data_IF_194651727536
#
_entry.id   IF_194651727536
#
_cell.length_a   1.000
_cell.length_b   1.000
_cell.length_c   1.000
_cell.angle_alpha   90.00
_cell.angle_beta   90.00
_cell.angle_gamma   90.00
#
_symmetry.space_group_name_H-M   'P 1'
#
loop_
_entity.id
_entity.type
_entity.pdbx_description
1 polymer ?
#
# COMPACT_ATOMS: atom_id res chain seq x y z
N UNK A 1 -30.55 44.67 15.96
CA UNK A 1 -29.65 43.22 15.76
C UNK A 1 -30.31 42.08 15.28
N UNK A 2 -30.63 41.71 13.92
CA UNK A 2 -31.47 40.36 13.73
C UNK A 2 -30.57 39.51 12.90
N UNK A 3 -30.71 38.15 13.81
CA UNK A 3 -29.76 37.19 13.39
C UNK A 3 -30.94 36.29 13.01
N UNK A 4 -30.50 36.20 11.64
CA UNK A 4 -30.58 35.25 10.82
C UNK A 4 -30.29 34.11 10.93
N UNK A 5 -30.87 33.05 11.39
CA UNK A 5 -31.04 31.46 11.80
C UNK A 5 -31.51 30.85 10.37
N UNK A 6 -29.87 30.42 9.23
CA UNK A 6 -30.13 29.46 8.46
C UNK A 6 -30.59 28.36 8.60
N UNK A 7 -31.83 27.70 8.30
CA UNK A 7 -32.42 26.86 8.66
C UNK A 7 -32.10 25.89 7.45
N UNK A 8 -31.31 24.84 7.03
CA UNK A 8 -30.77 23.93 6.83
C UNK A 8 -31.74 22.98 6.10
N UNK A 9 -32.74 22.94 5.64
CA UNK A 9 -33.57 22.20 5.12
C UNK A 9 -32.76 20.64 4.65
N UNK A 10 -32.98 20.04 5.25
CA UNK A 10 -32.34 18.34 4.59
C UNK A 10 -33.48 17.88 3.69
N UNK A 11 -33.41 17.51 2.95
CA UNK A 11 -34.12 16.87 1.60
C UNK A 11 -34.20 15.71 1.96
N UNK A 12 -35.85 14.88 2.01
CA UNK A 12 -36.22 13.98 2.05
C UNK A 12 -35.34 12.68 1.45
N UNK A 13 -34.82 12.94 0.40
CA UNK A 13 -33.82 12.06 -0.63
C UNK A 13 -32.34 11.52 0.23
N UNK A 14 -31.83 12.68 1.30
CA UNK A 14 -30.84 12.47 2.03
C UNK A 14 -31.43 11.88 2.98
N UNK A 15 -32.15 11.94 4.10
CA UNK A 15 -32.66 10.99 5.17
C UNK A 15 -32.60 9.71 4.58
N UNK A 16 -33.68 9.39 3.32
CA UNK A 16 -33.75 8.08 2.92
C UNK A 16 -32.35 6.88 2.35
N UNK A 17 -31.15 8.06 1.95
CA UNK A 17 -30.08 7.55 1.53
C UNK A 17 -29.44 7.19 2.51
N UNK A 18 -29.65 7.74 3.39
CA UNK A 18 -29.01 7.58 5.05
C UNK A 18 -29.39 6.58 5.96
N UNK A 19 -30.60 5.98 5.80
CA UNK A 19 -31.55 5.12 6.34
C UNK A 19 -30.83 4.04 5.36
N UNK A 20 -30.88 3.95 4.22
CA UNK A 20 -30.67 2.40 3.22
C UNK A 20 -29.04 2.09 3.53
N UNK A 21 -27.96 3.20 3.71
CA UNK A 21 -27.02 2.70 4.17
C UNK A 21 -26.40 2.64 5.16
N UNK A 22 -27.45 2.16 6.24
CA UNK A 22 -26.96 2.25 7.69
C UNK A 22 -27.69 0.40 7.82
N UNK A 23 -28.35 0.37 6.90
CA UNK A 23 -28.76 -1.26 6.65
C UNK A 23 -27.58 -2.02 6.15
N UNK A 24 -27.05 -1.51 5.54
CA UNK A 24 -25.77 -2.79 4.55
C UNK A 24 -24.40 -2.32 5.33
N UNK A 25 -24.02 -2.45 6.33
CA UNK A 25 -22.96 -2.08 6.99
C UNK A 25 -22.06 -1.54 6.36
N UNK A 26 -21.51 -0.81 5.09
CA UNK A 26 -20.83 0.34 4.40
C UNK A 26 -20.34 1.24 4.97
N UNK A 27 -19.57 1.43 5.00
CA UNK A 27 -18.30 2.54 5.64
C UNK A 27 -18.87 3.81 4.99
N UNK A 28 -19.87 5.04 5.93
CA UNK A 28 -19.98 5.71 5.15
C UNK A 28 -18.59 6.88 4.79
N UNK A 29 -18.65 6.70 3.74
CA UNK A 29 -17.25 7.95 3.25
C UNK A 29 -17.73 9.30 3.21
N UNK A 30 -17.49 10.52 3.73
CA UNK A 30 -17.69 11.71 3.74
C UNK A 30 -17.53 12.15 2.10
N UNK A 31 -18.90 12.76 2.16
CA UNK A 31 -18.91 13.40 0.76
C UNK A 31 -17.64 14.45 0.61
N UNK A 32 -17.21 15.17 0.81
CA UNK A 32 -15.69 15.78 0.56
C UNK A 32 -14.82 15.38 0.25
N UNK A 33 -14.83 13.91 0.67
CA UNK A 33 -13.43 13.12 0.38
C UNK A 33 -14.14 12.35 -0.44
N UNK A 34 -15.02 11.89 -1.15
CA UNK A 34 -15.55 11.15 -1.88
C UNK A 34 -15.03 12.25 -3.16
N UNK A 35 -15.88 13.37 -2.97
CA UNK A 35 -16.05 14.18 -4.13
C UNK A 35 -14.64 15.00 -4.57
N UNK A 36 -13.72 15.22 -3.78
CA UNK A 36 -12.36 15.96 -3.69
C UNK A 36 -10.75 15.81 -3.29
N UNK A 37 -10.93 14.17 -3.21
CA UNK A 37 -9.42 13.66 -3.21
C UNK A 37 -9.95 12.15 -3.60
N UNK A 38 -11.11 11.84 -3.51
CA UNK A 38 -10.93 10.55 -4.38
C UNK A 38 -11.52 10.11 -5.84
N UNK A 39 -12.32 11.08 -6.23
CA UNK A 39 -12.76 10.95 -7.64
C UNK A 39 -12.30 11.99 -8.72
N UNK A 40 -11.59 13.21 -8.10
CA UNK A 40 -10.45 13.68 -9.09
C UNK A 40 -9.51 13.10 -9.36
N UNK A 41 -8.94 12.07 -8.63
CA UNK A 41 -7.47 11.17 -9.04
C UNK A 41 -8.14 10.23 -10.24
N UNK A 42 -9.67 9.88 -10.82
CA UNK A 42 -9.34 9.01 -11.28
C UNK A 42 -9.34 9.37 -12.63
N UNK A 43 -9.08 8.51 -13.81
CA UNK A 43 -9.02 8.77 -14.89
C UNK A 43 -10.44 9.51 -15.63
N UNK A 44 -9.95 10.55 -16.26
CA UNK A 44 -11.31 10.95 -16.57
C UNK A 44 -12.18 10.24 -17.64
N UNK A 45 -12.03 9.73 -18.63
CA UNK A 45 -12.88 8.48 -19.10
C UNK A 45 -14.02 8.18 -17.78
N UNK A 46 -13.18 7.43 -16.90
CA UNK A 46 -13.91 6.88 -15.37
C UNK A 46 -15.04 8.15 -14.86
N UNK A 47 -14.34 9.35 -14.47
CA UNK A 47 -15.28 10.11 -14.31
C UNK A 47 -16.48 10.52 -14.98
N UNK A 48 -16.59 10.74 -16.46
CA UNK A 48 -17.86 10.62 -17.00
C UNK A 48 -18.89 9.52 -17.12
N UNK A 49 -18.50 8.00 -16.66
CA UNK A 49 -19.71 7.57 -16.63
C UNK A 49 -20.13 7.74 -15.60
N UNK A 50 -19.42 7.66 -14.30
CA UNK A 50 -20.19 8.16 -13.05
C UNK A 50 -21.09 9.78 -13.28
N UNK A 51 -20.95 10.55 -14.36
CA UNK A 51 -21.99 11.22 -14.45
C UNK A 51 -23.49 11.00 -14.78
N UNK A 52 -23.76 9.50 -14.90
CA UNK A 52 -24.82 8.68 -15.35
C UNK A 52 -25.29 8.16 -13.89
N UNK A 53 -24.55 8.04 -13.09
CA UNK A 53 -25.00 7.07 -11.66
C UNK A 53 -26.09 8.34 -11.33
N UNK A 54 -26.09 9.35 -10.80
CA UNK A 54 -27.32 10.26 -10.20
C UNK A 54 -26.77 11.60 -10.33
N UNK A 55 -28.18 12.32 -10.52
CA UNK A 55 -28.20 13.90 -10.69
C UNK A 55 -27.19 14.50 -9.97
N UNK A 56 -26.97 14.17 -8.82
CA UNK A 56 -25.91 14.50 -7.77
C UNK A 56 -24.41 14.16 -7.85
N UNK A 57 -24.08 13.40 -8.66
CA UNK A 57 -22.38 12.97 -9.05
C UNK A 57 -22.61 13.89 -10.25
N UNK A 58 -23.56 13.84 -11.13
CA UNK A 58 -23.24 14.82 -12.27
C UNK A 58 -23.28 16.24 -12.06
N UNK A 59 -24.05 16.54 -11.16
CA UNK A 59 -23.32 18.18 -10.66
C UNK A 59 -22.00 18.45 -10.02
N UNK A 60 -21.61 17.29 -9.75
CA UNK A 60 -20.97 17.87 -8.38
C UNK A 60 -19.21 17.48 -9.64
N UNK A 61 -19.81 16.42 -10.62
CA UNK A 61 -18.42 16.37 -11.54
C UNK A 61 -18.61 17.60 -12.87
N UNK A 62 -19.27 18.28 -12.80
CA UNK A 62 -19.26 19.64 -13.47
C UNK A 62 -19.24 21.11 -12.37
N UNK A 63 -18.53 20.73 -11.38
CA UNK A 63 -18.35 21.76 -9.92
C UNK A 63 -17.38 22.50 -10.74
N UNK A 64 -16.57 23.78 -10.57
CA UNK A 64 -15.76 24.10 -11.18
C UNK A 64 -14.66 23.99 -10.28
N UNK A 65 -14.66 23.76 -8.62
CA UNK A 65 -13.47 23.24 -7.87
C UNK A 65 -13.19 21.58 -8.53
N UNK A 66 -14.44 20.90 -8.93
CA UNK A 66 -13.71 19.57 -9.29
C UNK A 66 -12.90 19.31 -10.55
N UNK A 67 -13.67 20.28 -11.22
CA UNK A 67 -12.77 20.36 -12.59
C UNK A 67 -11.70 20.94 -12.29
N UNK A 68 -10.75 21.82 -11.73
CA UNK A 68 -9.41 22.63 -10.89
C UNK A 68 -8.67 21.31 -10.61
N UNK A 69 -9.49 20.55 -9.61
CA UNK A 69 -9.28 19.79 -8.90
C UNK A 69 -8.10 18.10 -9.61
N UNK A 70 -9.31 17.57 -11.12
CA UNK A 70 -8.75 17.20 -11.74
C UNK A 70 -8.13 17.26 -13.07
N UNK A 71 -8.20 18.80 -13.51
CA UNK A 71 -6.89 18.88 -13.63
C UNK A 71 -5.63 19.29 -13.27
N UNK A 72 -5.64 19.63 -11.95
CA UNK A 72 -4.75 19.77 -11.29
C UNK A 72 -3.98 18.15 -11.18
N UNK A 73 -4.61 17.21 -10.56
CA UNK A 73 -3.82 15.96 -10.42
C UNK A 73 -3.41 15.35 -11.60
N UNK A 74 -4.35 15.24 -12.88
CA UNK A 74 -4.03 14.89 -14.59
C UNK A 74 -2.68 15.51 -14.93
N UNK A 75 -2.63 16.75 -14.45
CA UNK A 75 -1.73 17.35 -15.12
C UNK A 75 -0.24 17.20 -14.32
N UNK A 76 -0.30 16.56 -12.55
CA UNK A 76 0.40 16.16 -11.69
C UNK A 76 0.79 14.66 -11.68
N UNK A 77 0.26 14.30 -12.79
CA UNK A 77 -0.31 12.84 -12.78
C UNK A 77 0.86 11.68 -14.03
N UNK A 78 1.70 12.48 -13.65
CA UNK A 78 3.34 12.47 -14.80
C UNK A 78 3.55 11.01 -13.70
N UNK A 79 3.25 10.87 -12.48
CA UNK A 79 3.70 10.20 -11.72
C UNK A 79 2.88 9.09 -11.09
N UNK A 80 1.60 9.18 -11.83
CA UNK A 80 0.29 8.20 -11.20
C UNK A 80 -0.31 7.26 -12.62
N UNK A 81 0.39 6.89 -13.22
CA UNK A 81 -0.13 6.05 -14.15
C UNK A 81 -0.53 4.95 -13.27
N UNK A 82 -1.15 4.28 -13.25
CA UNK A 82 -1.97 3.30 -12.44
C UNK A 82 -1.89 1.94 -13.18
N UNK A 83 -0.47 1.57 -12.82
CA UNK A 83 -0.01 0.46 -13.53
C UNK A 83 -0.10 -0.71 -12.70
N UNK A 84 -0.62 -1.83 -13.07
CA UNK A 84 -0.88 -2.79 -12.42
C UNK A 84 0.11 -4.01 -13.70
N UNK A 85 1.48 -4.22 -12.82
CA UNK A 85 1.66 -5.46 -13.16
C UNK A 85 1.37 -6.65 -12.37
N UNK A 86 1.14 -7.64 -13.37
CA UNK A 86 1.16 -9.13 -12.59
C UNK A 86 1.37 -10.27 -13.44
N UNK A 87 1.57 -11.35 -12.96
CA UNK A 87 2.52 -12.56 -13.71
C UNK A 87 1.67 -13.70 -14.49
N UNK A 88 1.56 -13.44 -15.77
CA UNK A 88 0.66 -14.78 -15.94
C UNK A 88 0.97 -16.13 -15.74
N UNK A 89 -0.31 -17.16 -16.13
CA UNK A 89 0.02 -18.57 -15.69
C UNK A 89 1.57 -18.99 -16.28
N UNK A 90 1.95 -18.33 -17.79
CA UNK A 90 3.04 -18.58 -18.95
C UNK A 90 4.25 -18.09 -18.32
N UNK A 91 4.29 -17.56 -17.37
CA UNK A 91 5.33 -16.40 -16.63
C UNK A 91 6.24 -15.74 -17.24
N UNK A 92 5.02 -14.98 -18.15
CA UNK A 92 4.78 -13.51 -19.09
C UNK A 92 4.33 -12.53 -17.65
N UNK A 93 5.16 -11.46 -17.82
CA UNK A 93 4.65 -10.16 -17.23
C UNK A 93 3.88 -9.29 -17.56
N UNK A 94 2.14 -9.14 -17.48
CA UNK A 94 1.17 -8.27 -18.09
C UNK A 94 1.20 -6.76 -17.37
N UNK A 95 1.57 -6.17 -18.05
CA UNK A 95 1.17 -4.84 -17.05
C UNK A 95 -0.44 -4.35 -18.08
N UNK A 96 -0.97 -4.24 -16.80
CA UNK A 96 -2.56 -3.05 -16.86
C UNK A 96 -2.07 -1.54 -16.42
N UNK A 97 -2.50 -0.99 -17.68
CA UNK A 97 -2.65 0.58 -17.11
C UNK A 97 -4.12 0.70 -16.99
N UNK A 98 -4.87 1.37 -16.11
CA UNK A 98 -5.94 0.97 -15.76
C UNK A 98 -6.51 2.42 -16.44
N UNK A 99 -5.40 3.32 -17.09
CA UNK A 99 -5.92 4.87 -17.77
C UNK A 99 -6.38 4.24 -19.15
N UNK A 100 -5.23 3.37 -19.83
CA UNK A 100 -5.48 3.07 -21.28
C UNK A 100 -6.38 1.83 -22.18
N UNK A 101 -7.15 1.18 -20.75
CA UNK A 101 -7.15 -0.19 -21.57
C UNK A 101 -6.54 -1.29 -21.94
N UNK A 102 -5.67 -0.69 -22.18
CA UNK A 102 -4.26 -1.54 -22.91
C UNK A 102 -4.02 -2.55 -22.04
N UNK A 103 -3.55 -3.57 -22.49
CA UNK A 103 -2.59 -4.85 -21.85
C UNK A 103 -1.20 -5.00 -22.65
N UNK A 104 -0.23 -4.51 -22.53
CA UNK A 104 0.95 -4.89 -22.68
C UNK A 104 1.32 -6.09 -22.25
N UNK A 105 1.71 -7.15 -22.69
CA UNK A 105 2.49 -8.07 -22.60
C UNK A 105 4.37 -8.44 -22.82
N UNK A 106 4.76 -8.03 -21.82
CA UNK A 106 6.24 -7.99 -21.29
C UNK A 106 6.87 -9.16 -21.71
N UNK A 107 7.71 -9.46 -22.29
CA UNK A 107 8.79 -10.77 -22.63
C UNK A 107 8.78 -11.66 -21.62
N UNK A 108 8.54 -13.07 -21.48
CA UNK A 108 8.90 -13.73 -20.49
C UNK A 108 10.58 -13.50 -19.75
N UNK A 109 10.62 -13.71 -18.18
CA UNK A 109 11.41 -13.37 -17.48
C UNK A 109 12.00 -14.73 -18.10
N UNK A 110 13.37 -15.08 -17.73
CA UNK A 110 14.50 -16.06 -17.86
C UNK A 110 13.78 -16.97 -17.01
N UNK A 111 13.07 -18.34 -17.18
CA UNK A 111 12.63 -19.31 -16.21
C UNK A 111 13.12 -19.63 -15.38
N UNK A 112 12.40 -18.73 -14.06
CA UNK A 112 13.12 -19.63 -12.72
C UNK A 112 11.92 -19.74 -11.66
N UNK A 113 12.05 -21.12 -11.20
CA UNK A 113 11.10 -22.19 -10.55
C UNK A 113 10.87 -21.65 -9.77
N UNK A 114 10.31 -20.62 -9.41
CA UNK A 114 9.65 -19.89 -8.23
C UNK A 114 8.10 -18.73 -8.09
N UNK A 115 7.18 -19.10 -7.80
CA UNK A 115 6.01 -17.56 -8.12
C UNK A 115 6.50 -17.05 -7.87
N UNK A 116 6.64 -15.57 -8.31
CA UNK A 116 7.38 -14.21 -8.52
C UNK A 116 6.03 -13.40 -7.66
N UNK A 117 6.57 -12.96 -6.38
CA UNK A 117 5.79 -12.32 -5.62
C UNK A 117 5.92 -10.73 -6.25
N UNK A 118 4.79 -10.36 -6.78
CA UNK A 118 4.87 -8.98 -7.73
C UNK A 118 4.05 -7.94 -6.34
N UNK A 119 5.28 -7.05 -6.01
CA UNK A 119 5.12 -5.87 -5.04
C UNK A 119 4.69 -4.74 -5.78
N UNK A 120 3.01 -4.35 -6.02
CA UNK A 120 3.04 -3.35 -6.88
C UNK A 120 3.28 -1.96 -6.17
N UNK A 121 3.40 -0.69 -6.70
CA UNK A 121 2.78 0.29 -6.13
C UNK A 121 2.20 1.52 -7.41
N UNK A 122 0.87 1.20 -6.58
CA UNK A 122 -0.16 2.48 -7.06
C UNK A 122 -0.14 3.23 -6.38
N UNK A 123 0.21 4.74 -7.01
CA UNK A 123 0.26 5.65 -6.18
C UNK A 123 0.45 6.12 -4.33
N UNK A 124 1.54 5.18 -4.70
CA UNK A 124 1.92 4.96 -3.29
C UNK A 124 1.36 4.07 -2.57
N UNK A 125 0.57 3.14 -3.03
CA UNK A 125 -0.30 2.22 -2.34
C UNK A 125 0.48 0.68 -2.52
N UNK A 126 1.18 -0.38 -1.66
CA UNK A 126 2.04 -1.12 -1.95
C UNK A 126 0.80 -2.20 -2.30
N UNK A 127 1.23 -2.89 -3.01
CA UNK A 127 -0.39 -3.63 -3.58
C UNK A 127 0.48 -5.36 -3.78
N UNK A 128 -0.13 -6.30 -3.20
CA UNK A 128 0.28 -7.48 -3.70
C UNK A 128 -0.91 -8.46 -4.31
N UNK A 129 -0.39 -9.72 -5.12
CA UNK A 129 -1.57 -9.91 -5.74
C UNK A 129 -0.89 -11.71 -5.63
N UNK A 130 -2.33 -12.18 -4.82
CA UNK A 130 -1.78 -13.56 -4.86
C UNK A 130 -3.68 -14.15 -5.13
N UNK A 131 -3.49 -15.48 -5.87
CA UNK A 131 -4.48 -16.70 -6.24
C UNK A 131 -5.91 -15.76 -6.99
N UNK A 132 -5.26 -15.12 -8.13
CA UNK A 132 -5.99 -14.17 -8.60
C UNK A 132 -6.73 -13.02 -7.75
N UNK A 133 -6.35 -12.64 -6.62
CA UNK A 133 -7.21 -11.44 -6.01
C UNK A 133 -5.68 -10.25 -5.46
N UNK A 134 -6.22 -8.66 -5.90
CA UNK A 134 -4.64 -7.89 -5.47
C UNK A 134 -5.40 -7.58 -3.88
N UNK A 135 -4.14 -7.62 -3.38
CA UNK A 135 -4.88 -6.92 -1.91
C UNK A 135 -3.81 -5.54 -1.41
N UNK A 136 -4.58 -4.66 -0.72
CA UNK A 136 -4.11 -3.10 -0.60
C UNK A 136 -4.20 -2.99 0.90
N UNK A 137 -3.16 -2.29 0.88
CA UNK A 137 -3.41 -1.78 3.09
C UNK A 137 -3.83 -0.34 2.72
N UNK A 138 -4.45 -0.46 3.90
CA UNK A 138 -5.21 0.99 3.63
C UNK A 138 -5.16 1.41 5.37
N UNK A 139 -4.92 1.80 6.02
CA UNK A 139 -4.58 2.57 7.33
C UNK A 139 -5.49 1.91 8.41
N UNK A 140 -6.61 1.61 7.96
CA UNK A 140 -7.48 0.86 8.66
C UNK A 140 -7.97 -0.47 8.27
N UNK A 141 -7.81 -0.71 7.27
CA UNK A 141 -8.25 -2.29 6.74
C UNK A 141 -7.64 -2.68 5.27
N UNK A 142 -7.57 -4.12 5.48
CA UNK A 142 -6.88 -4.43 3.71
C UNK A 142 -8.29 -4.81 2.79
N UNK A 143 -7.92 -3.80 1.58
CA UNK A 143 -8.90 -4.00 0.58
C UNK A 143 -8.36 -5.20 -0.07
N UNK A 144 -9.20 -5.90 -1.04
CA UNK A 144 -9.37 -7.07 -1.60
C UNK A 144 -10.01 -6.59 -2.88
N UNK A 145 -9.22 -7.22 -4.36
CA UNK A 145 -9.83 -7.15 -5.23
C UNK A 145 -10.00 -8.55 -6.24
N UNK A 146 -10.63 -8.89 -6.23
CA UNK A 146 -11.32 -10.73 -7.05
C UNK A 146 -10.74 -9.94 -8.57
N UNK A 147 -10.28 -10.32 -9.49
CA UNK A 147 -9.39 -9.54 -10.90
C UNK A 147 -11.02 -10.58 -11.43
N UNK A 148 -10.67 -12.15 -11.32
CA UNK A 148 -11.52 -12.75 -12.47
C UNK A 148 -12.95 -12.73 -12.04
N UNK A 149 -13.79 -12.36 -10.53
CA UNK A 149 -14.78 -11.65 -10.06
C UNK A 149 -15.28 -10.52 -10.81
N UNK A 150 -14.15 -9.71 -10.44
CA UNK A 150 -14.29 -8.15 -10.63
C UNK A 150 -15.09 -7.91 -9.91
N UNK A 151 -15.21 -7.93 -8.42
CA UNK A 151 -15.78 -8.04 -6.97
C UNK A 151 -14.65 -7.36 -6.37
N UNK A 152 -14.95 -6.62 -5.31
CA UNK A 152 -14.05 -5.80 -3.76
C UNK A 152 -14.66 -6.24 -3.09
N UNK A 153 -13.62 -6.71 -1.82
CA UNK A 153 -14.10 -7.47 -0.97
C UNK A 153 -12.98 -6.41 0.48
N UNK A 154 -13.81 -6.49 1.39
CA UNK A 154 -12.70 -5.80 2.80
C UNK A 154 -12.63 -7.23 3.34
N UNK A 155 -11.01 -7.06 4.07
CA UNK A 155 -10.91 -7.56 4.90
C UNK A 155 -10.51 -7.42 6.56
N UNK A 156 -11.44 -7.74 7.64
CA UNK A 156 -11.06 -6.85 8.76
C UNK A 156 -9.68 -6.72 8.88
N UNK A 157 -8.96 -5.82 9.67
CA UNK A 157 -7.59 -6.10 10.46
C UNK A 157 -7.79 -6.37 11.81
N UNK A 158 -7.13 -7.17 12.26
CA UNK A 158 -6.87 -7.75 13.36
C UNK A 158 -7.66 -7.13 14.76
N UNK A 159 -8.57 -7.54 15.67
CA UNK A 159 -9.11 -7.12 16.70
C UNK A 159 -7.28 -6.42 17.26
N UNK A 160 -7.62 -5.44 17.97
CA UNK A 160 -6.55 -4.27 18.64
C UNK A 160 -5.53 -3.84 17.50
N UNK A 161 -5.80 -4.05 16.69
CA UNK A 161 -4.53 -2.87 15.60
C UNK A 161 -4.81 -1.48 15.69
N UNK A 162 -5.75 -1.25 16.68
CA UNK A 162 -5.47 0.21 16.83
C UNK A 162 -4.10 0.94 17.41
N UNK A 163 -3.14 1.59 17.05
CA UNK A 163 -2.05 2.54 17.01
C UNK A 163 -1.12 1.76 16.80
N UNK A 164 -0.79 0.89 15.61
CA UNK A 164 0.71 0.58 14.73
C UNK A 164 1.16 1.73 14.20
N UNK A 165 2.63 2.28 14.71
CA UNK A 165 3.93 2.59 13.93
C UNK A 165 3.96 2.41 12.12
N UNK A 166 3.43 1.15 11.96
CA UNK A 166 3.30 1.01 10.33
C UNK A 166 3.36 -0.45 10.26
N UNK A 167 2.69 -0.75 9.05
CA UNK A 167 2.04 -2.07 8.85
C UNK A 167 2.15 -2.09 7.29
N UNK A 168 2.50 -3.64 7.06
CA UNK A 168 2.82 -3.90 5.48
C UNK A 168 1.69 -5.14 5.01
N UNK A 169 1.61 -5.13 3.53
CA UNK A 169 0.82 -6.60 3.16
C UNK A 169 2.10 -7.47 2.29
N UNK A 170 2.05 -8.24 2.35
CA UNK A 170 2.85 -9.58 1.34
C UNK A 170 2.32 -11.06 1.09
N UNK A 171 2.53 -11.50 0.56
CA UNK A 171 2.42 -13.16 0.52
C UNK A 171 3.82 -13.85 1.36
N UNK A 172 2.82 -14.82 1.76
CA UNK A 172 4.44 -16.15 2.61
C UNK A 172 3.06 -17.64 2.01
N UNK A 173 4.06 -18.32 1.70
CA UNK A 173 3.78 -19.67 1.03
C UNK A 173 2.57 -19.34 0.11
N UNK A 174 1.91 -18.72 -0.71
CA UNK A 174 1.08 -18.23 -1.65
C UNK A 174 -0.40 -17.86 -0.51
N UNK A 175 -0.30 -17.54 0.58
CA UNK A 175 -1.34 -16.85 1.40
C UNK A 175 -1.03 -14.99 2.12
N UNK A 176 -2.31 -14.94 2.14
CA UNK A 176 -1.96 -13.49 2.36
C UNK A 176 -0.85 -12.90 3.32
N UNK A 177 0.17 -11.83 3.84
CA UNK A 177 0.84 -12.08 4.82
C UNK A 177 0.94 -10.49 5.41
N UNK A 178 0.17 -10.41 6.63
CA UNK A 178 0.59 -8.88 7.15
C UNK A 178 1.01 -8.94 8.62
N UNK A 179 2.32 -7.92 8.38
CA UNK A 179 3.10 -7.29 9.07
C UNK A 179 2.28 -6.15 9.61
N UNK A 180 3.03 -6.35 11.33
CA UNK A 180 2.75 -4.52 11.83
C UNK A 180 3.68 -4.21 12.91
N UNK A 181 3.52 -3.38 13.47
CA UNK A 181 4.64 -2.56 14.35
C UNK A 181 3.69 -2.11 15.65
N UNK A 182 3.59 -2.49 16.33
CA UNK A 182 2.71 -1.86 17.17
C UNK A 182 3.15 -0.22 18.69
N UNK A 183 2.06 0.04 18.42
CA UNK A 183 2.76 1.77 19.87
C UNK A 183 3.90 1.15 20.72
N UNK A 184 3.82 -0.26 21.17
CA UNK A 184 4.51 -0.46 22.41
C UNK A 184 6.27 -1.60 21.40
N UNK A 185 6.27 -1.23 19.95
CA UNK A 185 7.38 -1.84 19.29
C UNK A 185 7.20 -3.54 18.92
N UNK A 186 6.21 -4.34 19.03
CA UNK A 186 6.12 -5.89 18.97
C UNK A 186 5.52 -5.39 17.46
N UNK A 187 6.49 -5.98 16.82
CA UNK A 187 6.83 -6.45 15.26
C UNK A 187 6.05 -8.12 15.31
N UNK A 188 4.67 -7.44 14.22
CA UNK A 188 3.96 -9.14 14.83
C UNK A 188 4.21 -9.21 13.00
N UNK A 189 4.17 -10.94 12.84
CA UNK A 189 3.60 -11.27 11.15
C UNK A 189 2.79 -12.39 11.42
N UNK A 190 1.30 -12.00 10.61
CA UNK A 190 0.26 -12.50 10.60
C UNK A 190 -0.03 -13.58 9.35
N UNK A 191 -0.09 -14.77 9.28
CA UNK A 191 -0.84 -15.13 8.28
C UNK A 191 -2.24 -15.58 7.69
N UNK A 192 -2.88 -15.08 6.23
CA UNK A 192 -4.12 -15.00 6.71
C UNK A 192 -4.44 -16.48 5.75
N UNK A 193 -5.42 -17.66 6.32
CA UNK A 193 -5.92 -19.27 5.73
C UNK A 193 -7.13 -18.27 5.65
N UNK A 194 -7.45 -19.89 6.18
CA UNK A 194 -9.46 -19.10 6.94
C UNK A 194 -9.51 -17.85 8.03
N UNK A 195 -8.80 -17.67 9.16
CA UNK A 195 -8.84 -16.89 10.13
C UNK A 195 -7.15 -16.61 10.29
N UNK A 196 -7.24 -15.75 10.66
CA UNK A 196 -5.57 -14.47 10.79
C UNK A 196 -4.59 -15.91 12.16
N UNK A 197 -3.87 -16.05 11.79
CA UNK A 197 -2.92 -17.27 12.52
C UNK A 197 -1.24 -15.64 13.33
N UNK A 198 -0.77 -15.80 13.93
CA UNK A 198 -0.05 -15.36 14.38
C UNK A 198 0.99 -15.89 13.88
N UNK A 199 2.37 -15.94 12.74
CA UNK A 199 3.46 -16.64 12.66
C UNK A 199 4.59 -16.07 13.90
N UNK A 200 5.02 -14.67 13.96
CA UNK A 200 5.91 -14.20 14.71
C UNK A 200 5.41 -13.21 15.37
N UNK A 201 6.19 -12.93 16.56
CA UNK A 201 5.72 -11.41 17.74
C UNK A 201 7.23 -11.50 18.74
N UNK A 202 7.85 -10.36 18.02
CA UNK A 202 9.22 -10.23 18.46
C UNK A 202 8.91 -8.72 19.37
N UNK A 203 9.67 -8.43 20.25
CA UNK A 203 9.80 -6.84 21.29
C UNK A 203 11.35 -6.57 20.40
N UNK A 204 11.14 -5.57 19.35
CA UNK A 204 11.82 -4.33 18.86
C UNK A 204 12.88 -3.83 19.75
N UNK A 205 12.42 -3.47 20.87
CA UNK A 205 13.59 -2.73 22.16
C UNK A 205 13.89 -3.33 22.60
N UNK A 206 13.96 -5.03 22.71
CA UNK A 206 14.68 -6.25 23.13
C UNK A 206 16.11 -6.49 22.30
N UNK A 207 15.23 -6.20 20.88
CA UNK A 207 16.11 -6.42 20.02
C UNK A 207 17.43 -5.60 19.93
N UNK A 208 16.89 -4.67 20.30
CA UNK A 208 17.56 -3.29 19.68
C UNK A 208 18.32 -3.12 21.15
N UNK A 209 18.00 -3.67 21.93
CA UNK A 209 19.29 -3.26 23.09
C UNK A 209 19.76 -4.54 23.09
N UNK A 210 20.03 -5.69 22.55
CA UNK A 210 21.02 -6.61 23.01
C UNK A 210 21.84 -6.82 21.51
N UNK A 211 21.05 -6.15 20.05
CA UNK A 211 22.48 -5.88 19.52
C UNK A 211 22.38 -4.32 19.37
N UNK A 212 23.04 -3.73 20.26
CA UNK A 212 23.37 -2.24 20.50
C UNK A 212 23.94 -1.76 19.35
N UNK A 213 25.32 -2.43 19.28
CA UNK A 213 27.01 -2.40 18.76
C UNK A 213 26.42 -2.60 17.05
N UNK A 214 25.19 -3.10 16.47
CA UNK A 214 24.69 -3.09 15.09
C UNK A 214 24.42 -1.85 15.44
N UNK A 215 23.33 -1.02 15.99
CA UNK A 215 22.58 -0.33 15.85
C UNK A 215 22.77 1.30 16.23
N UNK A 216 24.09 1.30 17.48
CA UNK A 216 24.74 2.62 17.80
C UNK A 216 25.23 3.49 16.73
N UNK A 217 25.83 2.90 15.50
CA UNK A 217 26.44 3.88 14.92
C UNK A 217 25.52 4.28 13.50
N UNK A 218 24.24 3.91 13.79
CA UNK A 218 23.28 4.94 12.77
C UNK A 218 22.55 5.97 14.20
N UNK A 219 22.43 5.59 15.18
CA UNK A 219 21.70 6.53 15.81
C UNK A 219 22.44 7.08 17.04
N UNK A 220 23.58 8.50 16.61
CA UNK A 220 23.83 9.16 17.52
C UNK A 220 23.40 9.46 18.69
N UNK A 221 22.48 9.91 19.40
CA UNK A 221 22.11 10.33 20.71
C UNK A 221 21.03 9.39 20.90
N UNK A 222 20.92 8.21 21.23
CA UNK A 222 20.05 7.20 21.97
C UNK A 222 18.99 8.06 22.90
N UNK A 223 19.37 8.37 24.35
CA UNK A 223 18.61 8.33 25.26
C UNK A 223 17.09 9.17 25.42
N UNK A 224 17.43 10.28 24.73
CA UNK A 224 16.06 11.02 24.27
C UNK A 224 15.56 11.01 23.09
N UNK A 225 16.52 9.48 22.53
CA UNK A 225 16.08 9.66 20.98
C UNK A 225 15.19 8.56 20.76
N UNK A 226 15.46 7.41 21.83
CA UNK A 226 14.29 6.70 21.84
C UNK A 226 12.82 7.16 21.79
N UNK A 227 12.53 8.19 22.99
CA UNK A 227 11.54 8.74 23.15
C UNK A 227 10.74 9.29 22.06
N UNK A 228 11.69 9.86 20.96
CA UNK A 228 11.38 10.71 19.65
C UNK A 228 11.09 10.19 18.34
N UNK A 229 12.31 9.11 18.24
CA UNK A 229 12.55 8.43 16.99
C UNK A 229 10.91 7.42 16.83
N UNK A 230 10.78 6.65 18.28
CA UNK A 230 9.29 6.04 17.94
C UNK A 230 7.89 7.28 17.86
N UNK A 231 8.35 8.62 17.78
CA UNK A 231 7.21 9.36 17.81
C UNK A 231 7.35 9.87 16.19
N UNK A 232 7.92 9.68 15.69
CA UNK A 232 8.43 9.93 14.53
C UNK A 232 8.14 9.26 13.29
N UNK A 233 7.75 7.78 13.11
CA UNK A 233 7.09 6.89 12.38
C UNK A 233 9.04 6.59 11.88
N UNK A 234 9.79 6.65 12.36
CA UNK A 234 10.92 6.21 11.87
C UNK A 234 11.15 5.01 11.14
N UNK A 235 10.55 3.88 11.91
CA UNK A 235 10.36 2.87 11.62
C UNK A 235 9.23 2.37 10.86
N UNK A 236 9.65 1.39 9.95
CA UNK A 236 8.26 0.17 9.37
C UNK A 236 8.49 -0.65 8.59
N UNK A 237 7.20 -1.68 8.93
CA UNK A 237 7.72 -2.95 8.28
C UNK A 237 7.62 -2.88 7.00
N UNK A 238 8.34 -4.08 6.42
CA UNK A 238 8.40 -5.06 5.17
C UNK A 238 7.49 -5.95 4.84
N UNK A 239 7.33 -6.25 3.75
CA UNK A 239 6.68 -7.40 3.51
C UNK A 239 7.32 -8.86 3.78
N UNK A 240 6.78 -9.68 4.43
CA UNK A 240 6.73 -10.66 5.28
C UNK A 240 7.01 -11.94 3.98
N UNK A 241 8.12 -12.67 3.57
CA UNK A 241 7.75 -13.37 2.79
C UNK A 241 8.33 -15.06 2.49
N UNK A 242 8.32 -15.21 4.16
CA UNK A 242 8.55 -16.77 4.58
C UNK A 242 10.26 -16.63 5.82
N UNK A 243 10.14 -17.50 6.27
CA UNK A 243 10.98 -17.63 6.46
C UNK A 243 11.36 -17.89 7.91
N UNK A 244 12.70 -17.44 8.06
CA UNK A 244 12.93 -17.06 10.04
C UNK A 244 13.68 -15.29 10.23
N UNK A 245 13.49 -14.76 9.03
CA UNK A 245 13.95 -13.09 9.22
C UNK A 245 12.98 -12.24 9.01
N UNK A 246 12.87 -11.75 9.55
CA UNK A 246 11.79 -10.53 10.00
C UNK A 246 12.34 -9.38 9.27
N UNK A 247 11.81 -8.57 8.13
CA UNK A 247 12.88 -7.30 7.46
C UNK A 247 11.89 -5.93 7.86
N UNK A 248 12.53 -5.07 8.44
CA UNK A 248 12.12 -3.57 8.80
C UNK A 248 13.22 -2.76 8.50
N UNK A 249 12.65 -1.54 8.09
CA UNK A 249 13.59 -0.14 7.32
C UNK A 249 13.51 0.75 8.68
N UNK A 250 14.45 1.46 8.70
CA UNK A 250 14.70 2.59 9.36
C UNK A 250 14.86 4.00 8.67
N UNK A 251 13.93 4.65 8.70
CA UNK A 251 14.83 5.63 8.23
C UNK A 251 15.68 6.84 8.81
N UNK A 252 16.09 7.74 8.32
CA UNK A 252 17.05 8.38 9.53
C UNK A 252 18.13 9.92 8.36
N UNK A 253 18.23 10.36 9.37
CA UNK A 253 18.86 11.93 7.89
C UNK A 253 20.36 11.09 6.96
N UNK A 254 20.64 9.78 7.30
CA UNK A 254 21.14 9.26 6.50
C UNK A 254 20.95 8.46 5.30
N UNK A 255 19.84 8.59 5.22
CA UNK A 255 18.80 7.68 4.43
C UNK A 255 18.22 6.50 4.94
N UNK A 256 17.17 5.82 4.35
CA UNK A 256 17.05 4.53 4.59
C UNK A 256 17.61 3.43 4.78
N UNK A 257 17.30 2.85 6.01
CA UNK A 257 18.00 1.58 6.09
C UNK A 257 17.53 0.22 6.67
N UNK A 258 17.79 -0.60 5.74
CA UNK A 258 16.94 -2.19 6.35
C UNK A 258 17.52 -3.65 6.87
N UNK A 259 16.95 -3.69 7.85
CA UNK A 259 17.38 -4.64 8.99
C UNK A 259 16.68 -6.25 8.83
N UNK A 260 17.06 -6.87 8.72
CA UNK A 260 16.81 -7.94 9.26
C UNK A 260 16.77 -8.70 10.97
N UNK A 261 15.44 -9.15 11.47
CA UNK A 261 16.08 -9.58 12.78
C UNK A 261 15.38 -11.18 12.18
N UNK A 262 16.85 -12.13 12.73
CA UNK A 262 16.05 -13.70 13.43
C UNK A 262 15.25 -13.86 14.03
N UNK A 263 13.89 -14.13 13.46
CA UNK A 263 13.14 -14.71 14.85
C UNK A 263 13.13 -15.80 15.82
N UNK A 264 13.72 -16.66 16.02
CA UNK A 264 14.68 -17.64 16.40
C UNK A 264 15.46 -17.18 17.52
N UNK A 265 16.48 -16.78 16.76
CA UNK A 265 17.69 -16.24 17.59
C UNK A 265 17.78 -14.76 18.06
N UNK A 266 16.77 -13.71 17.61
CA UNK A 266 16.97 -12.25 17.90
C UNK A 266 18.10 -11.83 17.67
N UNK A 267 18.90 -12.03 16.59
CA UNK A 267 20.21 -11.77 15.93
C UNK A 267 19.80 -10.49 14.98
N UNK A 268 20.58 -9.81 15.17
CA UNK A 268 19.59 -8.17 14.33
C UNK A 268 21.01 -8.25 13.04
N UNK A 269 20.73 -8.04 12.14
CA UNK A 269 21.64 -7.57 10.77
C UNK A 269 21.57 -6.54 10.23
N UNK A 270 22.44 -5.66 9.67
CA UNK A 270 21.85 -4.48 8.61
C UNK A 270 21.71 -5.35 7.10
N UNK A 271 21.14 -5.17 6.99
CA UNK A 271 20.67 -5.74 5.21
C UNK A 271 21.50 -4.46 3.60
N UNK A 272 22.12 -5.00 3.34
CA UNK A 272 22.98 -4.40 2.36
C UNK A 272 21.69 -3.46 1.18
N UNK A 273 21.61 -2.87 0.69
CA UNK A 273 20.93 -2.90 -0.83
C UNK A 273 21.31 -3.90 -1.91
N UNK A 274 22.19 -4.50 -2.20
CA UNK A 274 22.39 -5.34 -3.19
C UNK A 274 21.79 -6.47 -2.49
N UNK A 275 21.63 -7.23 -1.67
CA UNK A 275 21.44 -8.27 -0.48
C UNK A 275 19.51 -8.03 -0.75
N UNK A 276 19.06 -7.18 -0.48
CA UNK A 276 17.44 -6.74 -1.07
C UNK A 276 16.62 -7.08 -2.71
N UNK A 277 18.12 -7.19 -3.53
CA UNK A 277 17.40 -7.26 -5.12
C UNK A 277 17.56 -8.76 -5.26
N UNK A 278 18.30 -9.69 -4.91
CA UNK A 278 18.32 -10.85 -4.54
C UNK A 278 16.74 -11.57 -3.78
N UNK A 279 16.85 -11.07 -2.52
CA UNK A 279 15.85 -11.93 -1.61
C UNK A 279 14.48 -11.03 -1.47
N UNK A 280 14.11 -9.98 -2.42
CA UNK A 280 13.15 -8.69 -2.73
C UNK A 280 13.35 -8.95 -4.59
N UNK A 281 12.98 -9.62 -4.78
CA UNK A 281 13.08 -9.72 -6.97
C UNK A 281 11.89 -8.83 -7.17
N UNK A 282 11.51 -8.11 -6.79
CA UNK A 282 10.80 -6.53 -6.98
C UNK A 282 11.61 -5.31 -7.43
N UNK A 283 11.59 -5.92 -9.11
CA UNK A 283 12.24 -4.77 -10.39
C UNK A 283 11.38 -3.65 -10.02
N UNK A 284 11.75 -2.65 -9.26
CA UNK A 284 11.38 -1.34 -10.01
C UNK A 284 11.60 -0.77 -11.27
N UNK A 285 10.53 -0.39 -11.66
CA UNK A 285 10.44 -0.06 -12.88
C UNK A 285 11.94 0.97 -13.33
N UNK A 286 12.11 1.58 -12.55
CA UNK A 286 13.27 3.02 -12.75
C UNK A 286 15.03 1.96 -13.22
N UNK A 287 14.95 0.57 -12.31
CA UNK A 287 16.00 -0.07 -12.55
C UNK A 287 16.39 -0.88 -14.26
N UNK A 288 14.76 -1.20 -14.48
CA UNK A 288 15.15 -1.62 -16.04
C UNK A 288 14.78 -0.46 -17.38
N UNK A 289 14.62 0.61 -17.10
CA UNK A 289 14.54 1.75 -17.83
C UNK A 289 15.99 2.11 -18.02
N UNK A 290 16.82 2.48 -17.10
CA UNK A 290 18.13 2.85 -16.48
C UNK A 290 19.37 1.70 -17.50
N UNK A 291 19.21 0.22 -17.22
CA UNK A 291 19.69 -0.59 -17.87
C UNK A 291 19.43 -0.29 -19.88
N UNK A 292 18.03 0.38 -19.67
CA UNK A 292 17.77 -0.15 -21.95
C UNK A 292 18.73 1.48 -22.07
N UNK A 293 18.17 2.34 -21.22
CA UNK A 293 19.00 3.76 -21.92
C UNK A 293 20.90 3.90 -21.77
N UNK A 294 21.71 2.79 -21.30
CA UNK A 294 22.72 2.68 -21.50
C UNK A 294 23.15 1.74 -22.24
N UNK A 295 22.20 0.81 -22.55
CA UNK A 295 22.52 -0.30 -23.24
C UNK A 295 22.76 0.37 -24.69
N UNK A 296 21.93 1.37 -25.38
CA UNK A 296 22.07 2.13 -26.79
C UNK A 296 22.61 2.96 -27.33
N UNK A 297 23.92 2.97 -26.45
CA UNK A 297 24.53 4.08 -26.50
C UNK A 297 26.25 3.66 -26.90
N UNK A 298 26.32 2.12 -27.27
CA UNK A 298 27.55 1.94 -27.87
C UNK A 298 27.37 0.59 -28.68
N UNK A 299 26.83 1.02 -30.46
CA UNK A 299 25.96 0.97 -31.31
C UNK A 299 26.33 1.97 -32.54
N UNK A 300 27.26 2.65 -32.72
CA UNK A 300 27.55 3.01 -34.04
C UNK A 300 28.83 3.93 -33.82
#
# INVERSE_FOLDING_TARGET
MSSNHSMRITTSADKKMKLQNQMLGYAFIPNDVLFYKILPRLPINQILIFKSVCKRWSQLTNEFFFIANQTYYSMHSSLNQSMFMYQNHDDSLSVISLEEQSRFTLPPLPSQSQPLLYQGSCNGLVSVFIKGNVYWLNKILIMRFNVEEEVVGIIPLLPNSHGFVGASVGACDGELSYCNITKYLKLNVWLRRDEWVRLHAVSLITVIEDNWDVIAPHLRKLRNFLKKFFRNQMISTMSYEGGDTLMFWVESKQGRRVFGINSKTMELQELSAPSLIESNKVYSYKAILLEKQNGDENGL
#
